data_IF_230333674526
#
_entry.id   IF_230333674526
#
_cell.length_a   1.000
_cell.length_b   1.000
_cell.length_c   1.000
_cell.angle_alpha   90.00
_cell.angle_beta   90.00
_cell.angle_gamma   90.00
#
_symmetry.space_group_name_H-M   'P 1'
#
loop_
_entity.id
_entity.type
_entity.pdbx_description
1 polymer ?
#
# COMPACT_ATOMS: atom_id res chain seq x y z
N UNK A 1 -3.72 -1.01 54.62
CA UNK A 1 -4.26 -0.61 53.04
C UNK A 1 -4.30 -1.49 51.90
N UNK A 2 -5.51 -2.77 52.20
CA UNK A 2 -6.30 -3.45 51.17
C UNK A 2 -5.81 -3.45 49.79
N UNK A 3 -5.48 -4.22 48.97
CA UNK A 3 -5.77 -4.30 48.40
C UNK A 3 -6.41 -5.58 48.02
N UNK A 4 -7.80 -5.17 47.18
CA UNK A 4 -8.99 -6.75 47.00
C UNK A 4 -8.14 -7.27 46.30
N UNK A 5 -8.05 -8.55 46.52
CA UNK A 5 -7.76 -10.08 45.82
C UNK A 5 -8.45 -10.15 44.91
N UNK A 6 -8.68 -10.14 43.62
CA UNK A 6 -9.18 -10.58 42.62
C UNK A 6 -8.92 -12.06 42.55
N UNK A 7 -9.99 -13.24 42.89
CA UNK A 7 -10.07 -14.62 43.14
C UNK A 7 -10.38 -15.00 41.88
N UNK A 8 -10.05 -15.66 40.56
CA UNK A 8 -10.39 -16.46 39.64
C UNK A 8 -11.85 -16.56 39.92
N UNK A 9 -11.93 -17.51 41.09
CA UNK A 9 -13.18 -18.23 41.15
C UNK A 9 -14.39 -17.43 41.57
N UNK A 10 -14.53 -16.22 41.63
CA UNK A 10 -15.28 -15.07 42.11
C UNK A 10 -15.91 -14.48 40.91
N UNK A 11 -14.95 -14.02 39.71
CA UNK A 11 -15.27 -13.60 38.63
C UNK A 11 -15.60 -14.57 38.06
N UNK A 12 -15.43 -16.04 37.70
CA UNK A 12 -15.82 -17.00 37.10
C UNK A 12 -17.49 -17.30 37.75
N UNK A 13 -17.73 -17.30 39.09
CA UNK A 13 -18.68 -17.43 39.57
C UNK A 13 -20.31 -15.76 39.41
N UNK A 14 -19.42 -14.40 39.28
CA UNK A 14 -20.32 -13.60 38.49
C UNK A 14 -20.66 -13.90 37.32
N UNK A 15 -19.69 -14.35 36.42
CA UNK A 15 -20.16 -14.35 35.01
C UNK A 15 -20.77 -15.68 34.85
N UNK A 16 -20.91 -16.54 35.21
CA UNK A 16 -22.11 -17.64 35.09
C UNK A 16 -23.28 -17.06 35.57
N UNK A 17 -23.65 -16.30 36.62
CA UNK A 17 -24.38 -15.79 37.11
C UNK A 17 -25.31 -14.65 36.72
N UNK A 18 -24.55 -13.82 35.50
CA UNK A 18 -25.61 -13.35 34.60
C UNK A 18 -24.75 -13.49 33.52
N UNK A 19 -24.96 -14.45 32.58
CA UNK A 19 -24.82 -14.78 31.38
C UNK A 19 -24.77 -13.39 30.63
N UNK A 20 -25.74 -13.23 30.11
CA UNK A 20 -26.39 -11.57 29.38
C UNK A 20 -25.82 -10.67 29.48
N UNK A 21 -25.28 -10.35 30.94
CA UNK A 21 -24.36 -9.16 31.31
C UNK A 21 -22.96 -9.21 30.86
N UNK A 22 -22.62 -10.19 31.06
CA UNK A 22 -21.09 -10.67 30.69
C UNK A 22 -20.99 -10.64 28.88
N UNK A 23 -21.96 -11.78 28.10
CA UNK A 23 -22.31 -11.34 27.06
C UNK A 23 -22.42 -9.74 26.43
N UNK A 24 -22.96 -9.02 26.52
CA UNK A 24 -23.46 -7.94 26.31
C UNK A 24 -22.18 -6.63 26.90
N UNK A 25 -21.40 -6.92 27.73
CA UNK A 25 -20.01 -6.06 28.60
C UNK A 25 -19.41 -6.74 26.71
N UNK A 26 -18.99 -7.96 26.57
CA UNK A 26 -17.69 -8.29 25.64
C UNK A 26 -19.08 -7.83 24.68
N UNK A 27 -19.76 -7.63 23.93
CA UNK A 27 -20.35 -7.08 22.74
C UNK A 27 -20.18 -5.61 22.28
N UNK A 28 -20.15 -4.95 23.68
CA UNK A 28 -19.62 -3.53 24.00
C UNK A 28 -18.27 -3.16 23.57
N UNK A 29 -17.32 -4.13 24.05
CA UNK A 29 -16.42 -4.31 24.09
C UNK A 29 -15.49 -3.92 22.52
N UNK A 30 -15.84 -5.41 22.22
CA UNK A 30 -16.16 -5.87 20.37
C UNK A 30 -16.38 -4.27 19.72
N UNK A 31 -17.77 -3.75 19.88
CA UNK A 31 -18.16 -2.77 19.26
C UNK A 31 -17.23 -1.52 19.34
N UNK A 32 -16.69 -1.35 20.50
CA UNK A 32 -15.76 -0.22 20.88
C UNK A 32 -14.32 -0.66 20.45
N UNK A 33 -14.09 -2.02 20.30
CA UNK A 33 -12.34 -1.80 19.58
C UNK A 33 -12.53 -1.66 17.86
N UNK A 34 -13.99 -2.02 17.73
CA UNK A 34 -14.15 -2.21 16.16
C UNK A 34 -14.27 -0.70 15.93
N UNK A 35 -14.84 0.41 16.64
CA UNK A 35 -14.98 1.76 16.38
C UNK A 35 -13.90 2.31 16.67
N UNK A 36 -12.99 1.90 17.29
CA UNK A 36 -11.49 2.70 17.99
C UNK A 36 -10.56 2.17 16.80
N UNK A 37 -10.51 0.65 16.66
CA UNK A 37 -9.75 -0.03 15.62
C UNK A 37 -9.88 1.16 13.85
N UNK A 38 -11.19 1.35 13.67
CA UNK A 38 -11.54 1.68 12.47
C UNK A 38 -10.91 3.30 12.23
N UNK A 39 -10.81 3.94 13.37
CA UNK A 39 -9.68 5.26 13.47
C UNK A 39 -8.36 5.34 13.45
N UNK A 40 -8.13 4.07 13.15
CA UNK A 40 -5.95 3.76 13.25
C UNK A 40 -6.36 3.07 11.79
N UNK A 41 -6.88 3.80 10.86
CA UNK A 41 -6.85 3.53 9.94
C UNK A 41 -5.12 3.99 8.94
N UNK A 42 -4.43 3.88 9.90
CA UNK A 42 -2.95 3.96 8.80
C UNK A 42 -2.97 2.66 8.16
N UNK A 43 -1.70 2.97 7.33
CA UNK A 43 -1.44 1.13 6.69
C UNK A 43 -0.65 0.28 7.44
N UNK A 44 -1.87 -0.79 8.22
CA UNK A 44 -1.48 -1.83 8.92
C UNK A 44 -0.91 -2.71 8.08
N UNK A 45 -0.21 -2.33 6.77
CA UNK A 45 1.01 -3.03 6.22
C UNK A 45 1.85 -2.88 7.21
N UNK A 46 2.66 -4.46 7.83
CA UNK A 46 3.78 -4.90 8.30
C UNK A 46 4.60 -4.88 7.55
N UNK A 47 5.22 -3.51 6.81
CA UNK A 47 6.72 -3.41 6.01
C UNK A 47 7.61 -3.12 7.09
N UNK A 48 7.64 -4.22 7.33
CA UNK A 48 9.60 -4.46 8.23
C UNK A 48 9.25 -5.54 9.28
N UNK A 49 9.38 -6.63 9.21
CA UNK A 49 10.45 -7.76 9.85
C UNK A 49 11.58 -6.79 9.75
N UNK A 50 11.70 -5.81 10.47
CA UNK A 50 12.86 -5.21 11.49
C UNK A 50 13.92 -5.84 11.65
N UNK A 51 15.20 -6.49 10.98
CA UNK A 51 15.97 -6.90 11.82
C UNK A 51 16.54 -6.65 12.86
N UNK A 52 16.37 -7.63 13.96
CA UNK A 52 16.81 -7.70 15.13
C UNK A 52 18.34 -7.19 15.60
N UNK A 53 19.05 -7.23 14.63
CA UNK A 53 20.87 -6.80 14.40
C UNK A 53 20.98 -5.61 13.00
N UNK A 54 21.93 -4.86 13.85
CA UNK A 54 22.40 -4.09 12.89
C UNK A 54 23.30 -4.85 11.43
N UNK A 55 22.75 -5.23 10.21
CA UNK A 55 23.16 -5.75 9.33
C UNK A 55 23.99 -4.94 8.33
N UNK A 56 25.00 -5.13 7.99
CA UNK A 56 25.74 -4.30 6.80
C UNK A 56 24.86 -3.88 5.32
N UNK A 57 23.89 -4.53 5.50
CA UNK A 57 23.38 -4.17 4.54
C UNK A 57 22.27 -2.93 4.51
N UNK A 58 22.05 -3.26 5.83
CA UNK A 58 21.31 -1.94 6.63
C UNK A 58 22.09 -0.70 6.28
N UNK A 59 23.14 -0.72 6.97
CA UNK A 59 23.98 0.83 6.98
C UNK A 59 24.05 1.09 5.03
N UNK A 60 24.43 0.04 4.59
CA UNK A 60 24.40 0.32 3.43
C UNK A 60 23.41 1.01 2.55
N UNK A 61 22.50 1.09 2.92
CA UNK A 61 20.96 1.18 2.38
C UNK A 61 20.97 2.64 3.32
N UNK A 62 21.33 2.97 4.52
CA UNK A 62 21.10 4.57 5.00
C UNK A 62 22.02 5.17 4.76
N UNK A 63 23.05 4.99 4.16
CA UNK A 63 24.05 5.73 3.58
C UNK A 63 23.74 6.54 2.09
N UNK A 64 23.46 4.91 1.35
CA UNK A 64 22.48 5.31 0.24
C UNK A 64 21.89 6.79 0.15
N UNK A 65 20.28 6.41 0.93
CA UNK A 65 19.37 7.35 1.15
C UNK A 65 19.73 8.90 2.02
N UNK A 66 20.69 8.80 2.75
CA UNK A 66 20.90 9.78 3.51
C UNK A 66 21.78 11.11 2.27
N UNK A 67 22.50 10.24 1.09
CA UNK A 67 23.50 10.93 0.27
C UNK A 67 22.63 10.92 -0.89
N UNK A 68 21.79 10.26 -1.41
CA UNK A 68 21.26 10.44 -3.35
C UNK A 68 19.78 10.48 -2.51
N UNK A 69 19.10 10.60 -1.44
CA UNK A 69 17.56 10.99 -0.88
C UNK A 69 17.15 9.72 -0.88
N UNK A 70 15.91 9.91 0.26
CA UNK A 70 15.16 8.20 0.71
C UNK A 70 14.13 8.30 -0.72
N UNK A 71 14.15 7.36 -1.30
CA UNK A 71 12.69 6.88 -2.08
C UNK A 71 11.68 6.84 -1.48
N UNK A 72 10.82 7.52 -1.25
CA UNK A 72 9.49 7.72 -0.88
C UNK A 72 8.29 7.07 -1.23
N UNK A 73 8.68 7.32 -2.52
CA UNK A 73 7.69 7.02 -3.25
C UNK A 73 7.34 5.65 -3.58
N UNK A 74 6.41 4.99 -2.90
CA UNK A 74 5.37 3.66 -3.73
C UNK A 74 5.86 3.88 -5.36
N UNK A 75 6.66 2.91 -5.34
CA UNK A 75 6.72 2.66 -7.31
C UNK A 75 5.28 1.76 -7.59
N UNK A 76 4.41 2.75 -7.96
CA UNK A 76 3.38 1.53 -8.69
C UNK A 76 3.37 1.34 -10.22
N UNK A 77 2.97 0.56 -10.95
CA UNK A 77 2.94 0.54 -12.17
C UNK A 77 1.78 -0.18 -12.83
N UNK A 78 1.38 0.96 -13.64
CA UNK A 78 0.20 0.54 -14.73
C UNK A 78 0.66 -0.23 -15.71
N UNK A 79 0.16 -0.89 -15.92
CA UNK A 79 0.20 -2.06 -17.52
C UNK A 79 -0.90 -1.84 -18.27
N UNK A 80 -0.86 -1.43 -19.72
CA UNK A 80 -2.05 -1.64 -20.81
C UNK A 80 -1.87 -2.64 -21.57
N UNK A 81 -2.59 -3.45 -21.55
CA UNK A 81 -2.65 -4.63 -22.61
C UNK A 81 -3.55 -4.92 -23.71
N UNK A 82 -3.33 -4.93 -24.96
CA UNK A 82 -4.38 -5.32 -26.04
C UNK A 82 -3.87 -6.70 -26.82
N UNK A 83 -5.01 -7.41 -26.77
CA UNK A 83 -4.89 -8.68 -27.71
C UNK A 83 -5.65 -8.63 -29.49
N UNK A 84 -5.42 -6.99 -29.72
CA UNK A 84 -6.23 -6.73 -30.79
C UNK A 84 -5.40 -5.92 -31.91
N UNK A 85 -5.04 -4.95 -30.56
CA UNK A 85 -3.82 -3.52 -31.68
C UNK A 85 -2.97 -3.50 -30.26
N UNK A 86 -1.77 -2.70 -31.04
CA UNK A 86 -0.17 -2.37 -30.63
C UNK A 86 -0.33 -0.70 -30.06
N UNK A 87 1.17 -0.68 -29.16
CA UNK A 87 1.26 0.08 -29.18
C UNK A 87 1.80 1.52 -30.15
N UNK A 88 1.37 0.77 -31.32
CA UNK A 88 2.01 1.94 -32.38
C UNK A 88 0.64 2.36 -33.30
N UNK A 89 -0.82 1.52 -32.61
CA UNK A 89 -2.14 1.80 -33.25
C UNK A 89 -2.54 3.16 -32.21
N UNK A 90 -3.60 3.79 -32.83
CA UNK A 90 -4.22 4.84 -32.63
C UNK A 90 -5.39 4.61 -31.52
N UNK A 91 -5.62 3.49 -31.50
CA UNK A 91 -6.70 3.25 -30.92
C UNK A 91 -6.04 2.83 -29.29
N UNK A 92 -5.19 1.97 -29.30
CA UNK A 92 -3.89 2.01 -28.12
C UNK A 92 -3.56 3.17 -27.67
N UNK A 93 -2.69 4.20 -28.08
CA UNK A 93 -2.46 5.25 -27.71
C UNK A 93 -3.67 6.04 -27.28
N UNK A 94 -4.91 6.27 -27.61
CA UNK A 94 -6.08 7.04 -26.90
C UNK A 94 -5.97 6.24 -25.20
N UNK A 95 -6.14 4.44 -25.32
CA UNK A 95 -6.41 4.04 -23.72
C UNK A 95 -5.24 4.64 -23.14
N UNK A 96 -4.06 4.84 -23.42
CA UNK A 96 -3.14 5.36 -22.79
C UNK A 96 -3.46 6.94 -22.43
N UNK A 97 -3.96 7.32 -23.38
CA UNK A 97 -4.07 8.62 -23.13
C UNK A 97 -4.93 9.29 -22.05
N UNK A 98 -5.97 8.44 -22.05
CA UNK A 98 -7.26 8.61 -21.39
C UNK A 98 -6.83 7.89 -19.94
N UNK A 99 -5.97 7.16 -20.06
CA UNK A 99 -5.54 6.57 -18.12
C UNK A 99 -4.38 7.99 -17.99
N UNK A 100 -4.23 8.13 -18.28
CA UNK A 100 -3.32 9.87 -18.35
C UNK A 100 -3.72 10.86 -17.83
N UNK A 101 -4.80 10.74 -18.19
CA UNK A 101 -6.00 12.11 -17.82
C UNK A 101 -6.71 11.82 -16.86
N UNK A 102 -7.36 10.48 -16.76
CA UNK A 102 -7.65 10.17 -15.60
C UNK A 102 -7.15 10.29 -14.06
N UNK A 103 -5.39 10.18 -14.13
CA UNK A 103 -4.30 10.67 -13.29
C UNK A 103 -4.45 11.92 -12.72
N UNK A 104 -4.84 12.60 -13.51
CA UNK A 104 -4.77 14.57 -12.93
C UNK A 104 -5.44 14.51 -12.29
N UNK A 105 -6.69 13.94 -11.56
CA UNK A 105 -7.32 14.75 -10.00
C UNK A 105 -6.36 13.99 -8.69
N UNK A 106 -4.99 13.12 -9.08
CA UNK A 106 -4.40 12.12 -8.22
C UNK A 106 -2.86 13.16 -8.32
N UNK A 107 -2.73 14.27 -9.33
CA UNK A 107 -1.03 14.89 -9.71
C UNK A 107 -0.43 15.44 -8.48
N UNK A 108 -1.34 15.57 -6.91
CA UNK A 108 0.02 16.32 -5.95
C UNK A 108 0.08 15.41 -5.00
N UNK A 109 -0.33 13.86 -5.20
CA UNK A 109 0.47 12.57 -4.86
C UNK A 109 0.86 11.83 -5.51
N UNK A 110 1.11 12.06 -7.29
CA UNK A 110 1.85 11.19 -7.88
C UNK A 110 3.37 11.66 -8.14
N UNK A 111 4.30 12.00 -8.13
CA UNK A 111 5.56 12.33 -8.05
C UNK A 111 6.44 11.69 -9.02
N UNK A 112 5.73 11.18 -10.36
CA UNK A 112 6.74 10.78 -11.64
C UNK A 112 5.38 10.34 -12.68
N UNK A 113 5.12 10.47 -13.65
CA UNK A 113 4.59 9.05 -14.31
C UNK A 113 5.20 8.96 -15.62
N UNK A 114 5.86 8.33 -16.10
CA UNK A 114 6.79 7.34 -17.00
C UNK A 114 6.18 7.34 -18.16
N UNK A 115 5.94 7.68 -18.92
CA UNK A 115 5.27 7.10 -20.20
C UNK A 115 5.72 7.27 -21.47
N UNK A 116 5.87 6.16 -22.44
CA UNK A 116 6.34 5.75 -23.71
C UNK A 116 6.32 6.69 -24.51
N UNK A 117 5.20 7.44 -24.77
CA UNK A 117 4.90 8.08 -25.79
C UNK A 117 5.81 9.47 -25.78
N UNK A 118 5.94 10.21 -24.40
CA UNK A 118 6.34 11.13 -23.89
C UNK A 118 7.73 11.04 -24.03
N UNK A 119 8.55 9.92 -24.13
CA UNK A 119 9.82 9.61 -23.78
C UNK A 119 10.68 9.28 -25.10
N UNK A 120 9.49 8.55 -25.86
CA UNK A 120 10.33 7.45 -27.43
C UNK A 120 10.89 8.92 -28.17
N UNK A 121 10.59 10.07 -28.27
CA UNK A 121 11.54 11.25 -29.03
C UNK A 121 12.72 11.71 -28.64
N UNK A 122 12.92 11.47 -27.11
CA UNK A 122 13.81 11.98 -26.12
C UNK A 122 15.02 10.43 -25.82
N UNK A 123 14.82 9.42 -25.65
CA UNK A 123 15.45 8.45 -24.99
C UNK A 123 14.79 7.49 -26.08
N UNK A 124 16.01 6.61 -26.30
CA UNK A 124 15.87 5.19 -27.13
C UNK A 124 15.52 3.91 -25.84
N UNK A 125 16.01 4.00 -25.08
CA UNK A 125 15.54 3.73 -23.88
C UNK A 125 14.11 3.36 -23.61
N UNK A 126 13.04 4.18 -23.83
CA UNK A 126 11.95 3.61 -24.13
C UNK A 126 11.15 2.86 -24.90
N UNK A 127 11.81 1.83 -25.05
CA UNK A 127 11.28 0.91 -26.06
C UNK A 127 11.67 -0.17 -25.11
N UNK A 128 12.29 0.01 -23.56
CA UNK A 128 11.91 -1.37 -22.42
C UNK A 128 10.49 -1.00 -21.92
N UNK A 129 10.32 0.14 -21.99
CA UNK A 129 8.64 0.00 -21.31
C UNK A 129 7.50 -0.41 -22.10
N UNK A 130 7.58 -1.05 -23.40
CA UNK A 130 6.86 -2.05 -24.26
C UNK A 130 7.66 -3.27 -24.57
N UNK A 131 6.26 -3.97 -24.21
CA UNK A 131 6.68 -5.75 -24.58
C UNK A 131 7.33 -5.45 -26.03
N UNK A 132 7.64 -6.96 -26.16
CA UNK A 132 8.11 -7.43 -27.21
C UNK A 132 7.37 -7.24 -28.91
N UNK A 133 5.85 -8.09 -28.27
CA UNK A 133 4.66 -7.95 -29.23
C UNK A 133 4.55 -7.09 -29.78
N UNK A 134 4.61 -5.98 -28.75
CA UNK A 134 4.06 -4.58 -28.95
C UNK A 134 2.76 -4.14 -28.47
N UNK A 135 2.49 -5.68 -27.63
CA UNK A 135 0.61 -5.60 -27.05
C UNK A 135 0.50 -5.19 -26.03
N UNK A 136 1.71 -4.87 -25.43
CA UNK A 136 1.06 -4.55 -23.76
C UNK A 136 2.72 -2.79 -23.61
N UNK A 137 2.01 -2.01 -22.54
CA UNK A 137 2.90 -1.13 -22.11
C UNK A 137 2.81 -0.96 -20.59
N UNK A 138 3.55 -0.79 -20.01
CA UNK A 138 4.01 -0.22 -18.97
C UNK A 138 4.22 0.94 -18.63
N UNK A 139 3.83 1.53 -17.60
CA UNK A 139 3.85 2.81 -17.38
C UNK A 139 4.12 3.21 -15.49
N UNK A 140 5.35 3.07 -14.90
CA UNK A 140 5.64 3.53 -13.70
C UNK A 140 5.07 4.19 -13.28
N UNK A 141 4.78 4.76 -12.04
CA UNK A 141 4.05 5.92 -11.49
C UNK A 141 4.34 5.70 -9.85
#
# INVERSE_FOLDING_TARGET
MAVPSFSPQKLAGVSARHPWRTLLAWAVLLAVVTVLGNTFSGPMTGEGSGFTTDVDSQVGTELIEKHFGEDTSSSETIVVHSDTYTVDDPEFQQVVADTVVSLEPWSADIAEVVNYYDLVAAAPEAEGLVSADRNSLIMPV
#
